data_IF_327797382865
#
_entry.id   IF_327797382865
#
_cell.length_a   1.000
_cell.length_b   1.000
_cell.length_c   1.000
_cell.angle_alpha   90.00
_cell.angle_beta   90.00
_cell.angle_gamma   90.00
#
_symmetry.space_group_name_H-M   'P 1'
#
loop_
_entity.id
_entity.type
_entity.pdbx_description
1 polymer ?
#
# COMPACT_ATOMS: atom_id res chain seq x y z
N UNK A 1 -56.84 -40.13 27.94
CA UNK A 1 -57.12 -38.96 27.88
C UNK A 1 -56.47 -38.17 27.04
N UNK A 2 -57.38 -37.88 25.98
CA UNK A 2 -57.04 -37.14 24.28
C UNK A 2 -56.28 -35.80 24.44
N UNK A 3 -55.07 -35.27 24.04
CA UNK A 3 -55.00 -33.99 24.48
C UNK A 3 -54.91 -33.27 22.97
N UNK A 4 -56.03 -32.97 22.87
CA UNK A 4 -56.20 -32.23 21.28
C UNK A 4 -55.88 -31.09 21.40
N UNK A 5 -54.58 -30.48 20.83
CA UNK A 5 -53.91 -29.27 20.75
C UNK A 5 -54.42 -28.54 19.77
N UNK A 6 -55.12 -27.45 20.11
CA UNK A 6 -55.79 -25.87 19.03
C UNK A 6 -54.85 -26.00 17.77
N UNK A 7 -55.18 -25.79 16.72
CA UNK A 7 -54.35 -25.53 15.76
C UNK A 7 -54.60 -23.62 15.33
N UNK A 8 -54.70 -23.64 16.02
CA UNK A 8 -54.37 -21.48 16.51
C UNK A 8 -53.16 -21.27 16.96
N UNK A 9 -52.48 -22.41 17.85
CA UNK A 9 -51.28 -21.98 18.57
C UNK A 9 -49.95 -22.80 17.88
N UNK A 10 -50.28 -23.49 16.66
CA UNK A 10 -49.42 -23.73 15.55
C UNK A 10 -48.95 -22.50 14.65
N UNK A 11 -49.91 -21.91 14.66
CA UNK A 11 -49.69 -20.58 13.49
C UNK A 11 -48.89 -19.51 14.11
N UNK A 12 -48.91 -19.18 15.11
CA UNK A 12 -48.23 -18.35 15.97
C UNK A 12 -46.62 -19.05 16.36
N UNK A 13 -46.54 -20.49 16.47
CA UNK A 13 -45.06 -20.69 16.75
C UNK A 13 -44.61 -20.57 15.64
N UNK A 14 -44.98 -20.91 14.32
CA UNK A 14 -44.61 -20.35 13.41
C UNK A 14 -43.98 -19.01 13.10
N UNK A 15 -45.02 -18.13 13.15
CA UNK A 15 -44.45 -16.82 12.82
C UNK A 15 -43.57 -16.36 14.12
N UNK A 16 -43.38 -16.62 14.52
CA UNK A 16 -42.59 -15.97 15.95
C UNK A 16 -40.82 -16.74 14.92
N UNK A 17 -40.58 -17.63 14.52
CA UNK A 17 -39.73 -18.31 14.06
C UNK A 17 -39.39 -17.57 12.89
N UNK A 18 -40.59 -17.21 12.55
CA UNK A 18 -39.53 -16.23 10.68
C UNK A 18 -39.07 -14.87 11.48
N UNK A 19 -39.10 -14.73 12.38
CA UNK A 19 -38.83 -12.99 12.85
C UNK A 19 -37.53 -13.14 13.42
N UNK A 20 -36.62 -14.30 13.40
CA UNK A 20 -35.09 -14.47 13.87
C UNK A 20 -34.19 -14.44 12.88
N UNK A 21 -34.39 -14.92 12.21
CA UNK A 21 -33.28 -14.95 10.48
C UNK A 21 -33.00 -13.21 10.03
N UNK A 22 -34.00 -12.52 10.58
CA UNK A 22 -33.79 -10.66 10.04
C UNK A 22 -32.82 -10.14 10.69
N UNK A 23 -31.62 -10.70 11.23
CA UNK A 23 -30.61 -9.77 12.41
C UNK A 23 -29.33 -10.81 11.83
N UNK A 24 -28.62 -10.08 11.05
CA UNK A 24 -26.96 -9.66 11.20
C UNK A 24 -26.59 -9.82 9.63
N UNK A 25 -27.17 -9.16 8.72
CA UNK A 25 -26.62 -8.54 7.83
C UNK A 25 -25.85 -7.05 8.10
N UNK A 26 -24.99 -7.41 9.18
CA UNK A 26 -24.63 -5.94 9.21
C UNK A 26 -23.90 -5.45 7.71
N UNK A 27 -24.37 -4.09 7.98
CA UNK A 27 -23.67 -3.16 6.65
C UNK A 27 -22.40 -3.28 6.70
N UNK A 28 -22.03 -3.90 5.43
CA UNK A 28 -20.81 -3.43 5.22
C UNK A 28 -20.24 -2.36 4.21
N UNK A 29 -21.72 -1.50 4.42
CA UNK A 29 -21.83 -0.31 3.44
C UNK A 29 -21.51 0.68 3.81
N UNK A 30 -20.86 0.74 4.96
CA UNK A 30 -20.67 1.87 6.11
C UNK A 30 -19.01 2.24 6.25
N UNK A 31 -18.39 1.20 5.60
CA UNK A 31 -17.07 1.15 5.88
C UNK A 31 -16.09 1.73 4.44
N UNK A 32 -17.04 2.09 3.28
CA UNK A 32 -16.64 2.91 1.76
C UNK A 32 -17.02 4.43 1.69
N UNK A 33 -17.03 5.13 2.70
CA UNK A 33 -17.23 6.63 2.54
C UNK A 33 -16.21 6.95 1.69
N UNK A 34 -14.61 6.83 1.94
CA UNK A 34 -13.63 7.79 1.82
C UNK A 34 -13.34 7.43 0.08
N UNK A 35 -13.66 8.63 -0.28
CA UNK A 35 -13.87 8.83 -1.69
C UNK A 35 -12.13 8.47 -2.23
N UNK A 36 -11.20 8.24 -1.97
CA UNK A 36 -9.68 7.79 -2.09
C UNK A 36 -9.96 6.12 -2.49
N UNK A 37 -10.91 5.50 -2.01
CA UNK A 37 -11.04 3.96 -1.95
C UNK A 37 -12.03 3.65 -3.20
N UNK A 38 -12.93 4.89 -3.53
CA UNK A 38 -13.32 4.78 -4.70
C UNK A 38 -13.28 4.40 -6.05
N UNK A 39 -14.10 3.24 -7.07
CA UNK A 39 -13.51 3.04 -8.32
C UNK A 39 -13.36 4.65 -9.22
N UNK A 40 -12.03 4.78 -10.05
CA UNK A 40 -12.71 6.02 -10.73
C UNK A 40 -13.34 5.82 -11.65
N UNK A 41 -13.88 7.76 -12.03
CA UNK A 41 -15.16 7.32 -12.84
C UNK A 41 -14.30 8.24 -13.97
N UNK A 42 -15.19 7.78 -15.81
CA UNK A 42 -14.92 8.56 -16.42
C UNK A 42 -14.39 8.07 -17.91
N UNK A 43 -13.68 8.38 -18.73
CA UNK A 43 -13.43 8.18 -20.09
C UNK A 43 -11.71 7.47 -19.53
N UNK A 44 -11.32 6.83 -20.00
CA UNK A 44 -9.84 5.78 -20.27
C UNK A 44 -10.22 5.31 -18.64
N UNK A 45 -11.11 4.48 -18.44
CA UNK A 45 -10.80 3.84 -16.78
C UNK A 45 -10.91 4.51 -15.91
N UNK A 46 -11.37 5.80 -16.14
CA UNK A 46 -11.47 6.72 -14.67
C UNK A 46 -10.15 7.43 -14.76
N UNK A 47 -9.98 8.50 -13.95
CA UNK A 47 -9.08 9.19 -13.47
C UNK A 47 -9.20 9.49 -12.01
N UNK A 48 -7.92 9.91 -10.80
CA UNK A 48 -8.47 9.68 -9.72
C UNK A 48 -8.65 10.95 -9.48
N UNK A 49 -9.71 11.10 -8.82
CA UNK A 49 -10.15 12.68 -8.52
C UNK A 49 -9.46 13.73 -7.31
N UNK A 50 -8.36 13.80 -7.37
CA UNK A 50 -7.82 14.88 -7.04
C UNK A 50 -8.54 16.05 -6.39
N UNK A 51 -9.24 16.38 -7.06
CA UNK A 51 -10.39 17.89 -6.46
C UNK A 51 -11.27 17.50 -5.59
N UNK A 52 -11.48 16.09 -5.51
CA UNK A 52 -12.30 15.21 -3.77
C UNK A 52 -11.47 15.31 -2.93
N UNK A 53 -10.02 15.10 -2.42
CA UNK A 53 -9.62 14.03 -1.66
C UNK A 53 -9.01 15.90 -0.83
N UNK A 54 -8.70 15.21 0.40
CA UNK A 54 -7.91 16.33 1.30
C UNK A 54 -6.75 14.80 1.98
N UNK A 55 -5.54 15.60 2.21
CA UNK A 55 -4.16 14.72 3.29
C UNK A 55 -4.75 14.20 4.42
N UNK A 56 -5.82 14.80 5.15
CA UNK A 56 -6.45 14.05 6.27
C UNK A 56 -7.10 12.80 6.09
N UNK A 57 -7.61 12.36 4.51
CA UNK A 57 -8.39 11.21 4.02
C UNK A 57 -7.31 10.31 4.02
N UNK A 58 -5.69 10.74 3.51
CA UNK A 58 -4.82 9.45 3.23
C UNK A 58 -4.74 8.02 4.10
N UNK A 59 -4.35 8.56 5.30
CA UNK A 59 -3.89 7.56 6.47
C UNK A 59 -5.72 6.67 6.70
N UNK A 60 -6.82 7.47 6.69
CA UNK A 60 -7.10 6.33 6.72
C UNK A 60 -7.99 5.43 5.58
N UNK A 61 -7.77 6.12 4.69
CA UNK A 61 -7.68 5.41 3.35
C UNK A 61 -6.65 4.15 2.94
N UNK A 62 -5.69 4.31 3.74
CA UNK A 62 -4.46 3.28 3.33
C UNK A 62 -4.85 2.29 4.36
N UNK A 63 -5.21 2.60 5.59
CA UNK A 63 -5.61 1.38 6.78
C UNK A 63 -6.98 0.49 6.22
N UNK A 64 -7.39 1.13 5.94
CA UNK A 64 -8.90 0.82 5.20
C UNK A 64 -8.34 -0.05 4.11
N UNK A 65 -7.70 0.09 3.14
CA UNK A 65 -7.15 -0.72 1.95
C UNK A 65 -6.37 -1.83 2.27
N UNK A 66 -5.22 -1.44 3.36
CA UNK A 66 -4.70 -2.29 3.88
C UNK A 66 -5.47 -4.11 4.48
N UNK A 67 -6.47 -3.17 5.47
CA UNK A 67 -7.44 -4.02 6.24
C UNK A 67 -8.14 -5.07 4.63
N UNK A 68 -8.79 -4.45 4.19
CA UNK A 68 -9.25 -5.10 2.96
C UNK A 68 -8.24 -5.99 2.02
N UNK A 69 -7.16 -5.78 1.87
CA UNK A 69 -6.01 -6.51 1.09
C UNK A 69 -5.53 -7.66 1.97
N UNK A 70 -5.36 -7.21 3.10
CA UNK A 70 -5.02 -8.68 4.15
C UNK A 70 -6.22 -9.56 4.36
N UNK A 71 -7.89 -9.25 4.10
CA UNK A 71 -8.75 -10.42 3.93
C UNK A 71 -8.75 -11.04 2.59
N UNK A 72 -8.51 -10.37 1.55
CA UNK A 72 -8.24 -11.61 0.03
C UNK A 72 -6.98 -11.77 0.28
N UNK A 73 -6.09 -11.53 0.55
CA UNK A 73 -4.93 -13.07 0.87
C UNK A 73 -5.14 -13.86 1.40
N UNK A 74 -6.07 -13.31 3.11
CA UNK A 74 -6.22 -14.73 4.04
C UNK A 74 -7.64 -15.72 3.04
N UNK A 75 -8.43 -14.90 2.65
CA UNK A 75 -9.24 -15.93 1.54
C UNK A 75 -7.92 -16.83 0.08
N UNK A 76 -7.19 -16.46 -0.20
CA UNK A 76 -6.51 -16.81 -0.46
C UNK A 76 -5.73 -17.97 -0.21
N UNK A 77 -5.13 -17.66 0.45
CA UNK A 77 -3.79 -18.48 2.00
C UNK A 77 -4.86 -19.61 2.27
N UNK A 78 -6.05 -19.29 2.96
CA UNK A 78 -6.92 -20.58 3.86
C UNK A 78 -8.01 -21.32 2.47
N UNK A 79 -7.61 -20.84 1.29
CA UNK A 79 -8.43 -21.53 0.34
C UNK A 79 -8.49 -23.27 0.14
N UNK A 80 -9.09 -23.90 1.19
CA UNK A 80 -9.18 -25.72 0.83
C UNK A 80 -9.16 -26.17 -0.81
N UNK A 81 -9.69 -25.56 -1.84
CA UNK A 81 -8.99 -25.69 -3.36
C UNK A 81 -7.52 -25.94 -3.58
N UNK A 82 -7.15 -27.21 -4.63
CA UNK A 82 -5.81 -27.25 -4.89
C UNK A 82 -5.66 -26.49 -5.46
N UNK A 83 -4.24 -25.67 -4.87
CA UNK A 83 -3.51 -24.11 -5.38
C UNK A 83 -2.73 -24.66 -6.69
N UNK A 84 -3.17 -23.91 -7.86
CA UNK A 84 -3.13 -23.24 -9.24
C UNK A 84 -2.63 -21.86 -9.71
N UNK A 85 -2.13 -21.72 -10.69
CA UNK A 85 -1.60 -20.57 -11.23
C UNK A 85 -2.76 -19.35 -10.69
N UNK A 86 -4.21 -20.09 -11.37
CA UNK A 86 -5.24 -18.81 -11.07
C UNK A 86 -6.06 -18.57 -9.78
N UNK A 87 -5.65 -19.75 -8.79
CA UNK A 87 -6.65 -19.46 -7.67
C UNK A 87 -5.18 -18.92 -6.43
N UNK A 88 -4.10 -19.10 -6.97
CA UNK A 88 -2.93 -18.65 -5.78
C UNK A 88 -2.52 -17.11 -6.79
N UNK A 89 -1.60 -17.08 -7.69
CA UNK A 89 -0.16 -16.63 -7.97
C UNK A 89 -1.33 -15.14 -9.10
N UNK A 90 -2.34 -15.36 -9.98
CA UNK A 90 -3.12 -14.45 -10.36
C UNK A 90 -4.46 -13.72 -9.69
N UNK A 91 -4.92 -14.86 -8.47
CA UNK A 91 -5.87 -14.12 -7.62
C UNK A 91 -4.99 -13.17 -6.48
N UNK A 92 -3.94 -13.37 -6.39
CA UNK A 92 -2.72 -12.38 -5.55
C UNK A 92 -2.64 -11.10 -6.37
N UNK A 93 -2.35 -11.23 -7.96
CA UNK A 93 -2.28 -10.04 -8.41
C UNK A 93 -3.70 -9.16 -9.12
N UNK A 94 -4.40 -9.69 -8.73
CA UNK A 94 -6.11 -9.04 -8.30
C UNK A 94 -6.28 -8.28 -7.12
N UNK A 95 -5.52 -8.69 -6.10
CA UNK A 95 -6.46 -8.63 -4.79
C UNK A 95 -5.52 -6.66 -4.34
N UNK A 96 -5.97 -6.48 -4.02
CA UNK A 96 -5.47 -4.68 -3.16
C UNK A 96 -6.17 -3.86 -4.16
N UNK A 97 -7.29 -3.83 -4.82
CA UNK A 97 -7.19 -2.92 -6.02
C UNK A 97 -7.90 -1.40 -4.91
N UNK A 98 -8.08 -1.53 -3.80
CA UNK A 98 -8.53 -0.61 -3.33
C UNK A 98 -7.52 0.29 -2.73
N UNK A 99 -6.71 -0.22 -2.38
CA UNK A 99 -5.46 -0.37 -1.83
C UNK A 99 -4.59 0.69 -2.86
N UNK A 100 -3.96 -0.33 -3.82
CA UNK A 100 -3.81 0.44 -4.79
C UNK A 100 -4.14 1.44 -5.62
N UNK A 101 -5.62 1.71 -5.68
CA UNK A 101 -6.27 3.36 -6.25
C UNK A 101 -5.45 4.16 -5.02
N UNK A 102 -5.72 3.99 -3.59
CA UNK A 102 -4.87 4.80 -2.48
C UNK A 102 -3.61 5.32 -2.73
N UNK A 103 -3.02 4.25 -3.14
CA UNK A 103 -1.58 4.42 -3.36
C UNK A 103 -1.29 5.78 -5.07
N UNK A 104 -2.17 5.22 -5.33
CA UNK A 104 -2.32 6.27 -6.81
C UNK A 104 -1.97 8.20 -6.34
N UNK A 105 -3.00 8.37 -5.08
CA UNK A 105 -2.50 9.58 -4.72
C UNK A 105 -1.92 9.63 -3.66
N UNK A 106 -1.23 8.82 -2.91
CA UNK A 106 -0.16 8.57 -2.24
C UNK A 106 0.96 9.04 -2.80
N UNK A 107 1.58 8.42 -3.58
CA UNK A 107 2.36 8.40 -4.73
C UNK A 107 2.33 9.81 -4.76
N UNK A 108 1.57 10.27 -5.78
CA UNK A 108 1.41 11.76 -6.56
C UNK A 108 1.99 12.67 -5.40
N UNK A 109 1.17 12.55 -4.15
CA UNK A 109 1.38 13.51 -2.58
C UNK A 109 2.69 13.45 -2.27
N UNK A 110 3.70 12.21 -2.44
CA UNK A 110 5.05 12.06 -1.94
C UNK A 110 5.79 12.47 -3.15
N UNK A 111 5.27 12.23 -4.10
CA UNK A 111 6.80 13.07 -5.39
C UNK A 111 6.76 14.21 -5.78
N UNK A 112 5.15 14.75 -5.73
CA UNK A 112 4.99 16.20 -6.89
C UNK A 112 4.21 16.84 -5.80
N UNK A 113 3.88 16.67 -4.75
CA UNK A 113 2.41 17.60 -4.22
C UNK A 113 3.35 17.19 -2.91
N UNK A 114 4.49 17.46 -1.91
CA UNK A 114 4.24 17.15 -0.47
C UNK A 114 4.39 18.27 0.00
N UNK A 115 3.81 18.05 1.49
CA UNK A 115 3.53 18.80 2.15
C UNK A 115 3.83 18.72 3.55
N UNK A 116 4.31 19.75 4.53
CA UNK A 116 4.17 19.49 6.05
C UNK A 116 3.38 18.39 6.24
N UNK A 117 2.25 18.12 6.80
CA UNK A 117 0.79 17.98 7.00
C UNK A 117 1.07 16.17 5.88
N UNK A 118 1.30 16.32 4.97
CA UNK A 118 1.50 14.88 4.33
C UNK A 118 2.80 14.16 4.97
N UNK A 119 3.73 14.79 5.23
CA UNK A 119 5.05 14.19 5.84
C UNK A 119 4.64 13.37 7.18
N UNK A 120 3.61 13.96 8.11
CA UNK A 120 3.09 13.58 9.46
C UNK A 120 2.40 12.15 9.04
N UNK A 121 1.76 12.21 7.82
CA UNK A 121 0.75 11.14 7.42
C UNK A 121 1.84 10.02 7.21
N UNK A 122 2.63 10.36 6.22
CA UNK A 122 3.72 9.50 5.90
C UNK A 122 4.66 8.84 7.18
N UNK A 123 4.89 9.62 7.85
CA UNK A 123 5.66 9.26 9.49
C UNK A 123 4.99 7.93 10.40
N UNK A 124 3.47 8.37 9.93
CA UNK A 124 2.66 7.48 11.06
C UNK A 124 2.81 6.29 9.77
N UNK A 125 2.15 6.09 8.54
CA UNK A 125 1.86 5.12 7.79
C UNK A 125 3.41 4.06 7.57
N UNK A 126 4.14 4.74 7.54
CA UNK A 126 5.68 3.82 7.27
C UNK A 126 5.77 2.55 8.15
N UNK A 127 5.04 2.60 9.84
CA UNK A 127 5.64 1.42 10.25
C UNK A 127 4.61 0.83 10.23
N UNK A 128 3.11 0.94 9.79
CA UNK A 128 1.80 0.34 9.63
C UNK A 128 2.42 -0.38 8.24
N UNK A 129 2.53 0.24 7.26
CA UNK A 129 3.20 -0.34 5.98
C UNK A 129 4.04 -1.67 5.58
N UNK A 130 5.05 -0.86 7.28
CA UNK A 130 6.08 -2.43 6.98
C UNK A 130 5.42 -3.73 7.73
N UNK A 131 4.53 -3.37 8.34
CA UNK A 131 3.95 -4.59 9.60
C UNK A 131 2.85 -5.23 8.50
N UNK A 132 1.97 -4.77 7.48
CA UNK A 132 1.19 -5.12 6.52
C UNK A 132 1.91 -5.80 5.55
N UNK A 133 3.44 -5.53 5.05
CA UNK A 133 4.26 -5.97 3.92
C UNK A 133 4.80 -7.54 4.57
N UNK A 134 4.65 -7.08 6.40
CA UNK A 134 5.27 -8.56 7.06
C UNK A 134 4.41 -9.61 7.04
N UNK A 135 3.49 -9.15 7.36
CA UNK A 135 2.05 -10.31 7.87
C UNK A 135 1.77 -10.93 6.32
N UNK A 136 1.80 -10.36 4.91
CA UNK A 136 1.66 -10.63 3.80
C UNK A 136 3.05 -11.82 3.70
N UNK A 137 4.10 -11.06 3.58
CA UNK A 137 5.68 -12.02 3.15
C UNK A 137 5.71 -12.71 4.15
N UNK A 138 5.11 -13.43 5.13
CA UNK A 138 5.51 -14.51 6.43
C UNK A 138 4.22 -15.30 6.83
N UNK A 139 3.13 -15.15 6.14
CA UNK A 139 1.83 -15.89 5.88
C UNK A 139 2.39 -17.12 5.52
N UNK A 140 2.21 -18.46 6.26
CA UNK A 140 2.79 -19.60 5.57
C UNK A 140 2.38 -20.23 4.88
N UNK A 141 0.64 -20.34 5.50
CA UNK A 141 -0.17 -20.60 4.54
C UNK A 141 -0.27 -20.10 3.08
N UNK A 142 -0.25 -18.95 3.03
CA UNK A 142 0.23 -18.56 1.68
C UNK A 142 1.07 -19.06 0.88
N UNK A 143 2.49 -18.68 1.63
CA UNK A 143 3.31 -19.27 1.23
C UNK A 143 3.23 -20.86 0.93
N UNK A 144 3.23 -21.80 1.50
CA UNK A 144 2.72 -23.18 0.71
C UNK A 144 2.06 -23.36 -0.79
N UNK A 145 0.64 -22.32 -1.02
CA UNK A 145 0.29 -22.14 -1.92
C UNK A 145 0.98 -21.81 -2.84
N UNK A 146 1.47 -20.94 -2.89
CA UNK A 146 2.59 -20.35 -4.03
C UNK A 146 3.80 -21.24 -3.90
N UNK A 147 4.34 -21.82 -3.31
CA UNK A 147 5.57 -22.76 -3.32
C UNK A 147 4.88 -23.74 -4.02
N UNK A 148 4.10 -24.46 -3.95
CA UNK A 148 3.16 -25.56 -4.63
C UNK A 148 2.50 -25.26 -5.93
N UNK A 149 1.93 -24.43 -6.61
CA UNK A 149 2.11 -23.56 -7.74
C UNK A 149 3.91 -23.25 -8.54
N UNK A 150 4.41 -23.14 -7.50
CA UNK A 150 6.05 -22.85 -8.63
C UNK A 150 7.07 -24.61 -8.78
N UNK A 151 6.65 -25.32 -7.50
CA UNK A 151 7.02 -27.03 -7.69
C UNK A 151 6.55 -27.18 -8.65
N UNK A 152 5.11 -27.24 -9.20
CA UNK A 152 4.41 -27.74 -9.77
C UNK A 152 4.48 -26.93 -11.42
N UNK A 153 4.98 -25.83 -11.67
CA UNK A 153 5.22 -25.13 -12.67
C UNK A 153 6.37 -25.61 -13.14
N UNK A 154 7.61 -26.25 -12.37
CA UNK A 154 8.80 -26.85 -13.01
C UNK A 154 8.34 -28.34 -13.74
N UNK A 155 7.18 -28.68 -13.69
CA UNK A 155 6.78 -30.22 -14.72
C UNK A 155 5.81 -29.86 -15.72
N UNK A 156 4.84 -28.98 -15.05
CA UNK A 156 3.50 -28.74 -15.62
C UNK A 156 3.70 -27.46 -16.51
N UNK A 157 4.01 -27.39 -17.64
CA UNK A 157 4.53 -25.89 -18.87
C UNK A 157 3.42 -25.26 -18.04
N UNK A 158 3.56 -23.39 -17.97
CA UNK A 158 2.76 -22.28 -17.71
C UNK A 158 3.24 -22.27 -19.16
N UNK A 159 2.75 -20.83 -19.71
CA UNK A 159 3.33 -20.09 -20.26
C UNK A 159 4.25 -19.03 -19.92
N UNK A 160 5.35 -18.57 -20.82
CA UNK A 160 6.45 -18.03 -20.26
C UNK A 160 6.17 -16.68 -19.54
N UNK A 161 4.98 -15.90 -19.65
CA UNK A 161 4.82 -15.23 -18.96
C UNK A 161 4.28 -15.90 -17.24
N UNK A 162 3.32 -16.45 -17.45
CA UNK A 162 3.19 -16.73 -16.22
C UNK A 162 4.34 -17.47 -15.64
N UNK A 163 5.48 -18.45 -16.13
CA UNK A 163 6.07 -18.98 -15.31
C UNK A 163 7.04 -17.74 -15.00
N UNK A 164 7.50 -16.68 -15.55
CA UNK A 164 8.15 -15.45 -15.22
C UNK A 164 7.78 -14.55 -13.89
N UNK A 165 5.97 -14.96 -13.93
CA UNK A 165 5.74 -14.20 -12.63
C UNK A 165 5.31 -15.02 -11.34
N UNK A 166 4.94 -16.99 -11.48
CA UNK A 166 5.62 -17.77 -10.76
C UNK A 166 6.69 -17.77 -9.76
N UNK A 167 7.99 -17.27 -10.91
CA UNK A 167 8.86 -17.66 -10.54
C UNK A 167 9.58 -16.15 -9.36
N UNK A 168 8.92 -15.10 -9.80
CA UNK A 168 9.21 -13.98 -8.76
C UNK A 168 8.59 -13.83 -7.87
N UNK A 169 7.18 -14.04 -7.77
CA UNK A 169 6.66 -14.37 -6.45
C UNK A 169 7.11 -15.34 -5.39
N UNK A 170 7.68 -16.21 -6.01
CA UNK A 170 8.08 -17.25 -5.09
C UNK A 170 9.61 -16.41 -4.63
N UNK A 171 10.46 -16.17 -5.56
CA UNK A 171 11.27 -15.80 -5.04
C UNK A 171 11.47 -14.32 -3.93
N UNK A 172 10.48 -13.68 -4.51
CA UNK A 172 10.47 -12.53 -3.73
C UNK A 172 9.69 -12.66 -2.25
N UNK A 173 9.31 -13.61 -1.93
CA UNK A 173 8.50 -14.34 -0.51
C UNK A 173 9.28 -15.16 0.14
N UNK A 174 10.09 -15.35 -0.44
CA UNK A 174 11.07 -16.74 0.03
C UNK A 174 12.33 -15.91 0.27
N UNK A 175 13.17 -14.91 -0.56
CA UNK A 175 14.01 -14.08 0.11
C UNK A 175 13.23 -13.31 1.28
N UNK A 176 12.08 -12.69 1.77
CA UNK A 176 11.61 -11.85 2.68
C UNK A 176 11.54 -12.90 4.31
N UNK A 177 12.28 -14.28 3.78
CA UNK A 177 12.17 -14.96 5.13
C UNK A 177 11.07 -15.59 4.94
N UNK A 178 9.79 -15.92 4.09
CA UNK A 178 9.15 -17.11 4.10
C UNK A 178 9.64 -18.11 4.94
N UNK A 179 10.47 -18.78 4.73
CA UNK A 179 10.80 -20.25 4.86
C UNK A 179 11.65 -19.96 6.78
N UNK A 180 12.02 -19.21 7.20
CA UNK A 180 12.92 -19.00 8.47
C UNK A 180 11.86 -19.28 9.71
N UNK A 181 12.75 -20.19 10.72
CA UNK A 181 11.74 -19.71 11.69
C UNK A 181 11.26 -19.12 12.47
N UNK A 182 10.55 -19.36 13.44
CA UNK A 182 9.43 -18.24 14.11
C UNK A 182 10.29 -17.14 14.86
N UNK A 183 11.21 -17.72 15.56
CA UNK A 183 12.51 -16.73 16.37
C UNK A 183 13.09 -15.75 15.22
N UNK A 184 13.51 -16.27 14.11
CA UNK A 184 14.09 -15.59 12.82
C UNK A 184 13.16 -14.68 12.20
N UNK A 185 11.97 -15.04 12.22
CA UNK A 185 11.05 -14.55 11.83
C UNK A 185 10.81 -13.37 12.11
N UNK A 186 10.81 -13.57 13.82
CA UNK A 186 10.52 -12.17 14.77
C UNK A 186 11.45 -11.37 14.63
N UNK A 187 13.23 -11.86 14.66
CA UNK A 187 14.11 -10.92 14.32
C UNK A 187 14.03 -10.34 12.77
N UNK A 188 13.98 -11.19 11.84
CA UNK A 188 13.64 -10.40 10.56
C UNK A 188 12.36 -9.11 10.47
N UNK A 189 11.56 -8.84 10.71
CA UNK A 189 10.57 -8.17 11.21
C UNK A 189 10.62 -6.98 12.09
N UNK A 190 11.58 -7.16 13.33
CA UNK A 190 11.98 -6.12 13.76
C UNK A 190 13.12 -5.38 13.07
N UNK A 191 14.26 -6.02 12.40
CA UNK A 191 15.18 -5.30 11.42
C UNK A 191 14.33 -4.52 10.09
N UNK A 192 13.36 -5.02 9.80
CA UNK A 192 12.46 -4.79 8.73
C UNK A 192 11.60 -2.96 9.35
N UNK A 193 11.45 -3.28 10.11
CA UNK A 193 10.14 -2.37 10.95
C UNK A 193 11.65 -0.62 11.65
N UNK A 194 12.44 -1.20 11.74
CA UNK A 194 13.88 -0.26 12.27
C UNK A 194 14.44 0.08 10.62
N UNK A 195 14.85 -0.51 9.35
CA UNK A 195 15.02 0.03 8.42
C UNK A 195 14.10 0.66 7.83
N UNK A 196 13.06 0.79 7.48
CA UNK A 196 11.86 1.29 7.54
C UNK A 196 12.14 3.57 8.04
N UNK A 197 11.68 3.23 9.40
CA UNK A 197 12.14 4.52 10.17
C UNK A 197 13.46 4.69 9.66
N UNK A 198 14.76 3.91 9.41
CA UNK A 198 15.71 5.33 9.27
C UNK A 198 15.66 5.10 7.85
N UNK A 199 14.97 4.84 7.03
CA UNK A 199 14.95 5.19 5.42
C UNK A 199 14.40 6.33 5.64
N UNK A 200 12.87 6.40 6.03
CA UNK A 200 12.28 7.60 6.43
C UNK A 200 12.98 9.15 6.93
N UNK A 201 13.90 8.83 7.85
CA UNK A 201 14.88 10.16 8.23
C UNK A 201 15.62 9.90 7.46
N UNK A 202 16.35 9.36 7.14
CA UNK A 202 17.48 9.56 5.83
C UNK A 202 16.96 9.99 4.38
N UNK A 203 15.77 10.12 3.80
CA UNK A 203 15.21 10.73 3.26
C UNK A 203 15.15 12.42 3.88
N UNK A 204 14.04 12.44 4.67
CA UNK A 204 14.04 13.90 5.26
C UNK A 204 14.86 14.27 5.40
N UNK A 205 16.02 13.52 5.54
CA UNK A 205 17.18 14.78 5.86
C UNK A 205 17.92 14.96 4.74
N UNK A 206 18.11 14.01 3.89
CA UNK A 206 18.32 14.37 2.22
C UNK A 206 17.30 15.59 2.08
N UNK A 207 16.50 15.92 2.02
CA UNK A 207 15.67 16.63 1.54
C UNK A 207 15.69 18.31 2.45
N UNK A 208 15.81 18.09 3.98
CA UNK A 208 15.94 18.79 4.12
C UNK A 208 17.50 19.44 3.82
N UNK A 209 18.58 18.84 3.61
CA UNK A 209 19.81 19.40 2.71
C UNK A 209 19.46 19.81 1.68
N UNK A 210 18.83 19.56 0.75
CA UNK A 210 18.04 20.24 -0.92
C UNK A 210 17.82 21.36 -0.66
N UNK A 211 16.64 21.62 0.61
CA UNK A 211 16.16 22.54 0.55
C UNK A 211 16.87 24.10 1.04
N UNK A 212 17.80 23.71 2.41
CA UNK A 212 18.84 24.81 3.15
C UNK A 212 20.34 24.80 2.57
N UNK A 213 20.97 23.55 1.80
CA UNK A 213 21.91 23.91 0.94
C UNK A 213 22.45 24.68 0.45
N UNK A 214 23.24 26.07 0.38
CA UNK A 214 23.72 26.75 -0.12
C UNK A 214 25.63 27.32 -0.34
N UNK A 215 25.54 27.77 -1.47
CA UNK A 215 27.17 27.57 -1.73
C UNK A 215 26.87 28.96 -2.57
N UNK A 216 27.56 29.82 -1.74
CA UNK A 216 27.89 31.51 -1.98
C UNK A 216 29.36 31.22 -3.36
N UNK A 217 28.87 31.92 -3.95
CA UNK A 217 30.59 32.58 -5.30
C UNK A 217 30.43 33.57 -4.89
N UNK A 218 31.72 34.38 -5.24
CA UNK A 218 31.98 35.50 -6.69
C UNK A 218 32.38 35.65 -7.77
N UNK A 219 32.60 36.64 -8.18
CA UNK A 219 32.41 36.53 -9.92
C UNK A 219 34.18 35.41 -10.45
N UNK A 220 35.37 35.79 -9.36
CA UNK A 220 36.14 34.98 -10.33
C UNK A 220 35.82 33.63 -9.75
N UNK A 221 35.12 32.79 -9.40
CA UNK A 221 35.17 31.51 -9.00
C UNK A 221 33.89 31.10 -10.60
N UNK A 222 33.57 31.89 -11.18
CA UNK A 222 32.92 31.66 -12.33
C UNK A 222 33.55 31.56 -13.46
N UNK A 223 34.32 31.17 -13.70
CA UNK A 223 35.49 31.01 -15.11
C UNK A 223 34.86 29.79 -15.87
N UNK A 224 34.67 30.37 -16.45
CA UNK A 224 34.71 28.65 -17.89
C UNK A 224 32.88 28.29 -17.51
N UNK A 225 32.12 28.87 -16.34
CA UNK A 225 30.43 28.78 -16.57
C UNK A 225 29.67 29.33 -17.88
N UNK A 226 28.80 28.92 -18.50
CA UNK A 226 27.71 29.83 -19.33
C UNK A 226 27.11 30.98 -18.37
N UNK A 227 26.82 31.71 -19.53
CA UNK A 227 26.18 33.04 -18.95
C UNK A 227 24.56 32.69 -18.48
N UNK A 228 24.20 31.65 -18.78
CA UNK A 228 22.58 31.25 -18.61
C UNK A 228 22.71 30.62 -16.96
N UNK A 229 23.81 29.80 -16.55
CA UNK A 229 24.08 29.33 -15.58
C UNK A 229 24.21 29.95 -14.12
N UNK A 230 25.19 31.72 -14.68
CA UNK A 230 25.30 32.62 -14.12
C UNK A 230 24.42 34.00 -13.62
N UNK A 231 23.41 33.48 -14.68
CA UNK A 231 22.02 34.89 -14.67
C UNK A 231 21.43 34.02 -13.55
N UNK A 232 20.97 32.46 -13.62
CA UNK A 232 20.57 31.91 -12.73
C UNK A 232 21.13 31.42 -11.42
N UNK A 233 22.29 31.41 -10.81
CA UNK A 233 23.13 31.53 -9.53
C UNK A 233 22.85 33.12 -9.33
N UNK A 234 23.06 33.90 -10.22
CA UNK A 234 22.52 35.56 -9.30
C UNK A 234 21.28 35.81 -9.31
N UNK A 235 20.21 35.31 -10.02
CA UNK A 235 18.97 35.11 -9.11
C UNK A 235 18.49 34.36 -7.77
N UNK A 236 19.34 33.28 -8.12
CA UNK A 236 19.05 32.24 -6.65
C UNK A 236 19.41 33.29 -5.49
N UNK A 237 20.98 33.93 -5.54
CA UNK A 237 21.62 34.25 -4.71
C UNK A 237 20.91 35.84 -4.52
N UNK A 238 20.15 36.27 -5.10
CA UNK A 238 18.98 37.45 -5.15
C UNK A 238 18.32 37.09 -3.91
N UNK A 239 17.41 35.97 -4.24
CA UNK A 239 16.53 35.37 -3.57
C UNK A 239 16.65 34.86 -2.16
N UNK A 240 17.97 34.05 -2.06
CA UNK A 240 18.62 34.23 -0.28
C UNK A 240 19.17 35.16 -0.09
N UNK A 241 18.56 36.44 -0.43
CA UNK A 241 19.21 38.19 0.61
C UNK A 241 20.73 38.49 0.35
N UNK A 242 21.53 37.83 -0.64
CA UNK A 242 22.83 38.10 -0.95
C UNK A 242 22.74 38.57 -2.23
N UNK A 243 22.51 39.70 -2.79
CA UNK A 243 22.44 40.66 -4.05
C UNK A 243 23.93 40.18 -4.35
N UNK A 244 24.23 40.60 -5.83
CA UNK A 244 25.37 41.02 -5.97
C UNK A 244 26.74 39.44 -5.81
N UNK A 245 26.16 38.29 -5.11
CA UNK A 245 27.17 37.45 -5.20
C UNK A 245 26.34 36.35 -6.23
N UNK A 246 26.62 35.03 -6.50
CA UNK A 246 26.28 33.92 -6.75
C UNK A 246 25.78 33.03 -5.82
N UNK A 247 24.66 32.18 -6.03
CA UNK A 247 24.19 31.04 -5.39
C UNK A 247 24.04 29.42 -6.13
N UNK A 248 24.93 28.97 -5.78
CA UNK A 248 24.67 27.25 -5.90
C UNK A 248 23.54 26.11 -4.90
N UNK A 249 23.03 26.04 -5.27
CA UNK A 249 22.29 24.86 -4.42
C UNK A 249 22.40 23.39 -4.79
N UNK A 250 21.73 22.26 -4.20
CA UNK A 250 21.66 21.25 -4.64
C UNK A 250 20.57 20.76 -5.13
N UNK A 251 19.51 21.32 -6.00
CA UNK A 251 18.11 21.76 -7.00
C UNK A 251 18.45 21.90 -8.03
#
# INVERSE_FOLDING_TARGET
MNITVSKSYLKVFYLSLLTLTISCKKDMKTQNENTLLQEWQGPYGGVPAFDKMSVSDIQSAVETGMELNLAEIETIANSTEPATFENTIAAMERSGAELDRVFSYYGIMSSNMSSPEFREVQGVLAPKLSEFSSKINQNKALFNRIKTVYDASMTTPLDADQQRVVELTYNSIDMRGAELSTDKKARYAAIDKELSTLYNTFSDNVLHDEENYVTFLNAEQLDGLSEGFIKSAAAIATEKGKEGSYAITNT
#
